data_IF_647171384929
#
_entry.id   IF_647171384929
#
_cell.length_a   1.000
_cell.length_b   1.000
_cell.length_c   1.000
_cell.angle_alpha   90.00
_cell.angle_beta   90.00
_cell.angle_gamma   90.00
#
_symmetry.space_group_name_H-M   'P 1'
#
loop_
_entity.id
_entity.type
_entity.pdbx_description
1 polymer ?
#
# COMPACT_ATOMS: atom_id res chain seq x y z
N UNK A 1 35.69 -54.71 14.85
CA UNK A 1 34.99 -54.35 13.50
C UNK A 1 34.41 -53.09 13.84
N UNK A 2 34.60 -51.99 13.31
CA UNK A 2 33.73 -50.79 13.57
C UNK A 2 32.44 -50.77 12.88
N UNK A 3 31.22 -50.59 13.01
CA UNK A 3 29.81 -50.29 12.70
C UNK A 3 30.00 -49.46 11.63
N UNK A 4 29.19 -49.84 10.32
CA UNK A 4 29.61 -48.97 8.97
C UNK A 4 28.56 -47.91 9.43
N UNK A 5 28.04 -47.41 10.46
CA UNK A 5 27.20 -46.20 10.61
C UNK A 5 28.04 -45.53 11.16
N UNK A 6 28.85 -45.86 11.74
CA UNK A 6 30.11 -45.06 12.64
C UNK A 6 30.83 -44.25 12.06
N UNK A 7 31.33 -44.57 10.88
CA UNK A 7 31.83 -44.05 9.72
C UNK A 7 31.23 -42.77 9.04
N UNK A 8 30.08 -42.99 8.79
CA UNK A 8 29.11 -42.25 8.26
C UNK A 8 29.29 -40.65 9.18
N UNK A 9 28.78 -40.87 10.62
CA UNK A 9 28.82 -39.80 11.33
C UNK A 9 29.84 -38.97 11.61
N UNK A 10 31.01 -39.58 11.40
CA UNK A 10 32.45 -39.10 11.75
C UNK A 10 32.62 -38.35 10.32
N UNK A 11 32.31 -39.01 8.69
CA UNK A 11 32.65 -38.13 7.40
C UNK A 11 31.42 -37.21 7.84
N UNK A 12 30.39 -36.93 8.17
CA UNK A 12 29.50 -35.63 8.23
C UNK A 12 29.81 -35.04 9.55
N UNK A 13 30.44 -35.01 10.13
CA UNK A 13 30.92 -34.02 11.19
C UNK A 13 32.42 -33.29 10.93
N UNK A 14 33.22 -34.07 10.20
CA UNK A 14 33.78 -33.76 9.33
C UNK A 14 34.15 -32.72 8.42
N UNK A 15 32.90 -33.10 7.48
CA UNK A 15 32.31 -32.23 6.50
C UNK A 15 31.64 -30.86 7.41
N UNK A 16 31.22 -30.81 8.18
CA UNK A 16 30.56 -29.65 8.98
C UNK A 16 31.83 -28.59 9.26
N UNK A 17 32.45 -29.53 9.99
CA UNK A 17 33.65 -28.87 10.86
C UNK A 17 34.57 -27.84 9.61
N UNK A 18 34.84 -28.69 8.73
CA UNK A 18 35.32 -27.87 6.99
C UNK A 18 34.48 -26.87 6.55
N UNK A 19 33.53 -26.71 7.07
CA UNK A 19 32.40 -25.66 6.73
C UNK A 19 32.51 -24.49 7.13
N UNK A 20 32.47 -24.70 8.44
CA UNK A 20 32.09 -23.57 9.61
C UNK A 20 33.97 -22.99 9.64
N UNK A 21 35.11 -23.57 9.25
CA UNK A 21 36.28 -23.17 9.38
C UNK A 21 36.46 -21.94 8.25
N UNK A 22 35.68 -22.32 7.03
CA UNK A 22 35.79 -21.65 5.58
C UNK A 22 34.76 -20.20 5.71
N UNK A 23 33.67 -20.45 6.54
CA UNK A 23 33.03 -19.26 6.96
C UNK A 23 33.78 -17.80 7.67
N UNK A 24 34.75 -18.43 8.80
CA UNK A 24 34.74 -17.57 9.95
C UNK A 24 36.47 -16.51 9.32
N UNK A 25 36.92 -17.55 8.26
CA UNK A 25 38.47 -16.67 7.61
C UNK A 25 37.51 -15.10 6.54
N UNK A 26 36.79 -15.17 6.17
CA UNK A 26 36.17 -13.75 5.54
C UNK A 26 35.73 -12.73 6.20
N UNK A 27 36.77 -12.09 6.58
CA UNK A 27 37.05 -10.59 7.31
C UNK A 27 36.74 -9.64 6.26
N UNK A 28 35.97 -8.61 6.57
CA UNK A 28 35.64 -7.80 5.52
C UNK A 28 36.51 -6.83 5.70
N UNK A 29 37.30 -6.53 4.03
CA UNK A 29 38.30 -5.46 4.20
C UNK A 29 37.39 -3.98 4.37
N UNK A 30 38.27 -3.43 4.89
CA UNK A 30 37.84 -2.03 5.07
C UNK A 30 38.27 -0.93 4.12
N UNK A 31 37.86 -0.12 2.85
CA UNK A 31 38.71 0.37 2.08
C UNK A 31 38.57 2.18 2.42
N UNK A 32 39.94 2.43 2.80
CA UNK A 32 39.71 4.12 3.35
C UNK A 32 39.28 5.09 2.47
N UNK A 33 38.46 6.00 3.27
CA UNK A 33 38.41 7.26 2.24
C UNK A 33 39.30 8.17 2.19
N UNK A 34 40.07 9.13 1.10
CA UNK A 34 40.84 9.70 0.64
C UNK A 34 40.00 11.25 1.85
N UNK A 35 41.27 11.42 2.62
CA UNK A 35 40.74 12.44 3.22
C UNK A 35 41.11 14.37 2.44
N UNK A 36 40.04 14.55 3.10
CA UNK A 36 40.47 16.11 2.81
C UNK A 36 41.20 16.89 3.79
N UNK A 37 42.38 17.88 3.57
CA UNK A 37 43.13 18.23 4.57
C UNK A 37 42.12 19.42 5.11
N UNK A 38 42.11 20.32 6.43
CA UNK A 38 42.13 21.54 6.28
C UNK A 38 43.23 22.11 7.13
N UNK A 39 43.61 22.98 6.65
CA UNK A 39 44.95 24.03 6.84
C UNK A 39 44.46 25.29 6.70
N UNK A 40 44.85 26.28 7.81
CA UNK A 40 44.53 27.42 8.67
C UNK A 40 45.41 28.41 8.35
N UNK A 41 45.05 29.68 7.61
CA UNK A 41 45.31 30.63 8.29
C UNK A 41 46.63 31.47 7.42
N UNK A 42 46.25 32.51 6.82
CA UNK A 42 47.45 33.65 7.11
C UNK A 42 46.89 35.18 6.27
N UNK A 43 46.88 35.78 6.87
CA UNK A 43 46.10 37.31 6.05
C UNK A 43 47.69 38.24 5.55
N UNK A 44 47.49 38.89 4.56
CA UNK A 44 48.04 40.24 3.89
C UNK A 44 47.70 40.78 2.87
N UNK A 45 47.25 41.97 2.63
CA UNK A 45 47.29 43.10 2.25
C UNK A 45 47.43 43.41 0.54
N UNK A 46 46.13 44.08 0.07
CA UNK A 46 46.23 44.82 -0.93
C UNK A 46 46.93 45.19 -2.70
N UNK A 47 47.01 46.17 -3.71
CA UNK A 47 45.90 46.69 -3.85
C UNK A 47 45.20 46.22 -5.68
N UNK A 48 44.44 47.10 -6.00
CA UNK A 48 43.94 47.90 -7.42
C UNK A 48 44.02 46.68 -8.25
N UNK A 49 42.68 47.20 -9.28
CA UNK A 49 42.03 47.86 -10.07
C UNK A 49 40.72 47.56 -10.83
N UNK A 50 39.38 48.08 -10.53
CA UNK A 50 39.17 49.15 -11.95
C UNK A 50 37.84 48.75 -12.87
N UNK A 51 36.63 49.28 -12.17
CA UNK A 51 35.18 49.23 -13.60
C UNK A 51 34.13 48.33 -13.39
N UNK A 52 33.43 48.53 -13.57
CA UNK A 52 31.98 49.61 -13.27
C UNK A 52 30.76 49.35 -14.25
N UNK A 53 29.85 49.78 -13.97
CA UNK A 53 27.89 49.83 -14.14
C UNK A 53 27.76 48.39 -14.04
N UNK A 54 26.54 48.44 -13.26
CA UNK A 54 25.09 49.07 -13.31
C UNK A 54 23.64 48.21 -13.13
N UNK A 55 23.43 48.56 -12.36
CA UNK A 55 22.32 49.48 -11.90
C UNK A 55 20.97 48.90 -10.91
N UNK A 56 20.56 49.71 -10.22
CA UNK A 56 19.35 48.96 -9.37
C UNK A 56 18.31 48.09 -8.40
N UNK A 57 19.03 48.06 -7.43
CA UNK A 57 18.76 48.60 -6.41
C UNK A 57 17.37 48.76 -6.20
N UNK A 58 16.48 48.18 -4.95
CA UNK A 58 15.53 48.74 -3.85
C UNK A 58 15.37 47.34 -2.54
N UNK A 59 16.14 48.39 -1.12
CA UNK A 59 16.31 47.74 -0.35
C UNK A 59 14.86 48.22 0.30
N UNK A 60 13.93 47.30 0.89
CA UNK A 60 13.78 47.60 2.44
C UNK A 60 12.81 46.73 3.35
N UNK A 61 13.09 46.77 4.48
CA UNK A 61 12.50 46.49 5.77
C UNK A 61 11.83 45.53 5.98
N UNK A 62 12.59 44.31 6.68
CA UNK A 62 12.12 43.76 8.08
C UNK A 62 10.99 44.19 8.98
N UNK A 63 9.90 43.86 9.36
CA UNK A 63 9.21 44.19 10.57
C UNK A 63 8.58 42.75 11.04
N UNK A 64 9.27 41.99 12.40
CA UNK A 64 8.38 41.03 12.76
C UNK A 64 7.60 41.69 13.86
N UNK A 65 6.20 41.11 13.70
CA UNK A 65 5.31 40.88 14.75
C UNK A 65 4.55 39.54 15.12
N UNK A 66 4.43 38.60 15.95
CA UNK A 66 3.99 37.76 15.93
C UNK A 66 2.73 37.58 16.09
N UNK A 67 2.13 36.61 16.45
CA UNK A 67 0.63 35.73 17.10
C UNK A 67 -0.17 34.61 16.28
N UNK A 68 -0.33 33.65 16.62
CA UNK A 68 -1.09 32.17 16.75
C UNK A 68 -1.31 31.89 15.60
N UNK A 69 -0.80 30.85 15.80
CA UNK A 69 -1.22 29.31 14.63
C UNK A 69 -2.89 29.19 14.79
N UNK A 70 -2.90 28.59 13.85
CA UNK A 70 -3.63 27.57 13.40
C UNK A 70 -3.26 25.99 12.89
N UNK A 71 -3.33 25.04 13.54
CA UNK A 71 -2.26 23.87 13.29
C UNK A 71 -2.04 23.61 12.06
N UNK A 72 -1.10 23.27 11.23
CA UNK A 72 -1.28 22.22 10.32
C UNK A 72 -1.23 21.03 10.26
N UNK A 73 -2.85 20.76 9.86
CA UNK A 73 -2.51 19.55 9.62
C UNK A 73 -2.68 19.19 8.11
N UNK A 74 -1.48 19.30 7.93
CA UNK A 74 -0.64 18.79 6.38
C UNK A 74 -0.54 17.16 6.21
N UNK A 75 -1.70 16.61 5.97
CA UNK A 75 -1.61 15.01 5.71
C UNK A 75 -0.71 14.69 4.94
N UNK A 76 0.63 14.14 4.87
CA UNK A 76 1.76 14.16 3.69
C UNK A 76 0.97 12.23 3.19
N UNK A 77 0.96 12.39 2.17
CA UNK A 77 1.46 11.28 1.16
C UNK A 77 0.80 9.93 1.68
N UNK A 78 -0.30 9.71 1.48
CA UNK A 78 -0.54 8.31 2.22
C UNK A 78 -1.60 7.85 0.88
N UNK A 79 -1.46 8.10 -0.80
CA UNK A 79 -2.17 7.79 -1.94
C UNK A 79 -0.44 8.19 -2.68
N UNK A 80 0.37 7.56 -2.47
CA UNK A 80 1.40 7.99 -3.79
C UNK A 80 1.19 6.77 -4.55
N UNK A 81 0.89 7.12 -5.73
CA UNK A 81 0.64 6.58 -7.59
C UNK A 81 2.39 7.43 -7.38
N UNK A 82 3.28 6.65 -7.05
CA UNK A 82 4.84 6.68 -7.66
C UNK A 82 4.46 5.06 -9.11
N UNK A 83 3.48 5.76 -9.78
CA UNK A 83 4.07 5.37 -11.14
C UNK A 83 5.22 6.57 -11.40
N UNK A 84 6.38 6.19 -11.42
CA UNK A 84 7.34 7.08 -11.63
C UNK A 84 7.66 6.67 -13.62
N UNK A 85 6.83 7.33 -13.73
CA UNK A 85 6.50 7.57 -15.25
C UNK A 85 7.22 9.11 -15.49
N UNK A 86 7.73 9.00 -16.22
CA UNK A 86 9.01 10.15 -16.56
C UNK A 86 8.13 11.86 -17.28
N UNK A 87 7.83 12.59 -15.95
CA UNK A 87 7.63 13.64 -16.28
C UNK A 87 8.70 14.39 -17.63
N UNK A 88 8.43 14.00 -18.67
CA UNK A 88 9.43 14.68 -19.39
C UNK A 88 8.33 15.50 -20.66
N UNK A 89 7.75 16.41 -20.52
CA UNK A 89 7.26 17.15 -21.76
C UNK A 89 6.69 16.11 -22.86
N UNK A 90 5.24 16.50 -23.00
CA UNK A 90 4.63 16.31 -24.29
C UNK A 90 3.52 17.26 -23.46
N UNK A 91 3.32 18.26 -24.31
CA UNK A 91 3.05 19.20 -24.61
C UNK A 91 1.43 19.30 -24.89
N UNK A 92 0.59 17.82 -25.40
CA UNK A 92 -0.50 17.67 -25.92
C UNK A 92 -1.25 16.64 -24.95
N UNK A 93 -0.53 16.59 -23.90
CA UNK A 93 -1.44 15.94 -22.95
C UNK A 93 -2.63 16.97 -22.13
N UNK A 94 -2.51 18.40 -22.15
CA UNK A 94 -3.48 19.02 -21.38
C UNK A 94 -4.51 19.04 -22.24
N UNK A 95 -4.45 18.59 -23.45
CA UNK A 95 -5.44 18.40 -24.44
C UNK A 95 -6.58 17.37 -24.69
N UNK A 96 -6.08 16.39 -23.40
CA UNK A 96 -6.99 15.65 -23.20
C UNK A 96 -7.67 15.57 -21.76
N UNK A 97 -6.94 16.65 -20.66
CA UNK A 97 -7.51 16.47 -19.50
C UNK A 97 -8.83 17.12 -19.41
N UNK A 98 -9.92 16.82 -20.39
CA UNK A 98 -11.31 17.93 -20.20
C UNK A 98 -12.49 16.77 -19.52
N UNK A 99 -13.36 17.79 -18.45
CA UNK A 99 -14.08 17.23 -17.70
C UNK A 99 -15.47 16.48 -18.76
N UNK A 100 -15.47 15.14 -18.65
CA UNK A 100 -16.75 14.34 -19.52
C UNK A 100 -15.97 13.76 -20.79
N UNK A 101 -15.01 13.92 -20.89
CA UNK A 101 -14.35 13.44 -21.83
C UNK A 101 -13.33 11.99 -22.03
N UNK A 102 -13.79 11.04 -21.27
CA UNK A 102 -13.34 9.89 -21.59
C UNK A 102 -13.52 8.72 -22.13
N UNK A 103 -13.64 7.17 -22.10
CA UNK A 103 -14.47 6.31 -22.73
C UNK A 103 -15.22 5.15 -21.73
N UNK A 104 -14.50 5.19 -20.63
CA UNK A 104 -15.00 4.31 -19.44
C UNK A 104 -14.49 4.95 -17.77
N UNK A 105 -15.45 4.38 -17.17
CA UNK A 105 -14.62 4.07 -15.67
C UNK A 105 -14.03 2.87 -14.97
N UNK A 106 -13.27 2.95 -14.99
CA UNK A 106 -12.00 1.78 -13.55
C UNK A 106 -13.09 2.21 -12.32
N UNK A 107 -13.80 1.20 -11.56
CA UNK A 107 -14.09 1.02 -10.44
C UNK A 107 -13.09 0.53 -9.37
N UNK A 108 -12.63 0.95 -8.77
CA UNK A 108 -11.26 0.42 -8.07
C UNK A 108 -11.05 -0.20 -6.65
N UNK A 109 -11.42 -1.31 -6.20
CA UNK A 109 -11.56 -1.73 -4.89
C UNK A 109 -10.15 -2.29 -4.40
N UNK A 110 -9.96 -1.41 -2.92
CA UNK A 110 -8.61 -1.87 -2.79
C UNK A 110 -8.58 -2.76 -1.51
N UNK A 111 -7.80 -3.49 -0.92
CA UNK A 111 -7.49 -4.61 -0.22
C UNK A 111 -6.73 -4.15 0.84
N UNK A 112 -7.36 -3.17 1.63
CA UNK A 112 -7.29 -2.50 3.24
C UNK A 112 -6.15 -3.42 3.87
N UNK A 113 -5.75 -4.74 4.19
CA UNK A 113 -5.43 -5.48 4.72
C UNK A 113 -3.99 -5.33 4.40
N UNK A 114 -3.95 -5.16 2.68
CA UNK A 114 -2.66 -5.07 2.46
C UNK A 114 -1.71 -3.52 2.83
N UNK A 115 -3.01 -2.23 2.28
CA UNK A 115 -2.13 -0.99 2.95
C UNK A 115 -2.11 -0.74 3.75
N UNK A 116 -2.94 -1.64 4.84
CA UNK A 116 -2.50 -1.05 6.52
C UNK A 116 -1.44 -2.09 7.01
N UNK A 117 -0.99 -3.18 6.18
CA UNK A 117 0.97 -3.54 6.32
C UNK A 117 1.80 -2.65 5.65
N UNK A 118 1.45 -2.35 4.74
CA UNK A 118 2.65 -0.84 4.15
C UNK A 118 2.59 -0.24 4.58
N UNK A 119 1.68 0.67 4.32
CA UNK A 119 1.46 2.09 4.32
C UNK A 119 0.95 2.92 5.44
N UNK A 120 -0.26 1.88 5.90
CA UNK A 120 -1.13 2.49 6.81
C UNK A 120 -1.15 2.30 8.22
N UNK A 121 0.51 2.25 8.81
CA UNK A 121 0.47 2.10 9.96
C UNK A 121 -0.05 3.24 10.94
N UNK A 122 0.07 4.59 10.88
CA UNK A 122 -0.67 5.60 11.22
C UNK A 122 -2.07 6.15 10.75
N UNK A 123 -2.66 5.25 10.01
CA UNK A 123 -3.94 5.39 9.42
C UNK A 123 -4.56 4.85 10.70
N UNK A 124 -5.24 5.75 11.89
CA UNK A 124 -6.08 5.54 12.87
C UNK A 124 -7.68 5.09 12.05
N UNK A 125 -7.72 5.64 10.85
CA UNK A 125 -9.39 5.83 10.27
C UNK A 125 -9.37 4.59 9.46
N UNK A 126 -8.52 3.80 9.05
CA UNK A 126 -8.47 2.43 8.16
C UNK A 126 -8.00 1.49 8.83
N UNK A 127 -7.00 1.25 9.64
CA UNK A 127 -6.16 0.83 9.91
C UNK A 127 -6.00 0.47 11.37
N UNK A 128 -6.28 1.31 12.11
CA UNK A 128 -6.09 1.27 13.90
C UNK A 128 -7.10 1.82 14.53
N UNK A 129 -8.15 1.73 13.83
CA UNK A 129 -10.02 1.65 14.70
C UNK A 129 -10.16 1.62 15.76
N UNK A 130 -10.72 2.32 16.41
CA UNK A 130 -10.98 1.89 18.36
C UNK A 130 -12.13 0.90 18.42
N UNK A 131 -13.08 1.35 17.61
CA UNK A 131 -14.41 0.52 17.44
C UNK A 131 -14.37 -0.25 16.73
N UNK A 132 -13.23 -1.41 16.83
CA UNK A 132 -13.86 -3.06 16.10
C UNK A 132 -13.88 -2.62 15.10
N UNK A 133 -14.33 -2.09 14.47
CA UNK A 133 -14.53 -2.24 13.11
C UNK A 133 -13.37 -2.52 12.33
N UNK A 134 -13.20 -3.39 10.91
CA UNK A 134 -12.47 -3.87 10.19
C UNK A 134 -12.86 -3.51 8.14
N UNK A 135 -11.82 -3.44 7.80
CA UNK A 135 -12.11 -3.19 6.44
C UNK A 135 -11.35 -4.46 5.58
N UNK A 136 -11.95 -4.93 4.90
CA UNK A 136 -11.69 -5.92 3.74
C UNK A 136 -11.66 -4.61 2.44
N UNK A 137 -11.92 -5.76 1.54
CA UNK A 137 -12.34 -4.18 0.02
C UNK A 137 -13.25 -2.85 0.43
N UNK A 138 -12.18 -1.93 0.18
CA UNK A 138 -12.72 -0.45 0.26
C UNK A 138 -12.75 0.14 -1.08
N UNK A 139 -14.00 1.21 -1.62
CA UNK A 139 -13.86 1.70 -2.15
C UNK A 139 -12.08 2.60 -2.85
N UNK A 140 -11.36 2.31 -3.60
CA UNK A 140 -10.29 3.24 -3.58
C UNK A 140 -10.80 4.65 -4.60
N UNK A 141 -11.56 4.29 -5.40
CA UNK A 141 -12.27 5.19 -6.27
C UNK A 141 -13.01 4.70 -8.13
N UNK A 142 -13.59 5.79 -8.57
CA UNK A 142 -14.04 5.66 -9.42
C UNK A 142 -13.16 6.61 -10.84
N UNK A 143 -12.35 5.81 -11.36
CA UNK A 143 -12.03 6.83 -12.15
C UNK A 143 -12.03 6.74 -13.97
N UNK A 144 -12.44 7.89 -14.29
CA UNK A 144 -12.16 8.36 -15.85
C UNK A 144 -11.10 7.48 -16.76
N UNK A 145 -11.53 6.87 -17.59
CA UNK A 145 -9.90 6.31 -18.08
C UNK A 145 -10.29 6.03 -19.94
N UNK A 146 -9.27 6.54 -20.34
CA UNK A 146 -8.91 5.93 -22.32
C UNK A 146 -9.18 5.13 -22.26
N UNK A 147 -9.45 4.35 -23.54
CA UNK A 147 -9.07 2.89 -24.00
C UNK A 147 -7.49 2.70 -24.10
N UNK A 148 -6.42 3.99 -24.29
CA UNK A 148 -5.59 4.07 -23.96
C UNK A 148 -4.99 5.15 -23.31
N UNK A 149 -4.85 5.04 -21.76
CA UNK A 149 -4.38 6.60 -21.15
C UNK A 149 -5.36 6.96 -20.36
N UNK A 150 -5.61 8.12 -19.69
CA UNK A 150 -6.78 8.18 -18.13
C UNK A 150 -6.71 9.67 -18.05
N UNK A 151 -7.45 10.77 -17.67
CA UNK A 151 -7.61 12.25 -17.59
C UNK A 151 -6.69 11.98 -16.32
N UNK A 152 -6.37 13.04 -15.85
CA UNK A 152 -6.49 13.73 -14.23
C UNK A 152 -6.48 15.17 -14.47
N UNK A 153 -6.95 15.40 -12.99
CA UNK A 153 -6.71 16.63 -12.28
C UNK A 153 -7.53 17.57 -13.26
N UNK A 154 -8.52 17.31 -14.00
CA UNK A 154 -9.25 18.42 -15.00
C UNK A 154 -9.33 19.39 -14.49
N UNK A 155 -9.30 20.59 -15.34
CA UNK A 155 -9.40 21.72 -14.48
C UNK A 155 -10.88 22.38 -14.58
N UNK A 156 -11.04 22.97 -13.22
CA UNK A 156 -12.31 23.44 -13.10
C UNK A 156 -12.69 24.83 -12.85
N UNK A 157 -13.46 25.27 -13.86
CA UNK A 157 -14.18 26.97 -13.02
C UNK A 157 -13.67 27.60 -11.83
N UNK A 158 -13.72 26.96 -10.72
CA UNK A 158 -13.68 26.83 -9.38
C UNK A 158 -12.80 25.48 -8.81
N UNK A 159 -11.40 26.57 -8.16
CA UNK A 159 -11.23 24.95 -7.11
C UNK A 159 -12.09 24.18 -6.92
N UNK A 160 -11.99 22.79 -6.88
CA UNK A 160 -12.65 21.65 -6.54
C UNK A 160 -13.29 20.95 -5.22
N UNK A 161 -13.94 21.36 -4.47
CA UNK A 161 -14.25 21.00 -3.37
C UNK A 161 -15.22 19.96 -3.33
N UNK A 162 -15.44 19.35 -1.99
CA UNK A 162 -15.89 17.91 -1.44
C UNK A 162 -16.96 18.73 -0.40
N UNK A 163 -18.01 18.70 0.30
CA UNK A 163 -18.47 19.18 0.66
C UNK A 163 -18.65 17.92 2.37
N UNK A 164 -18.49 18.78 3.17
CA UNK A 164 -18.13 17.38 4.71
C UNK A 164 -19.65 16.45 4.41
N UNK A 165 -20.92 16.65 4.06
CA UNK A 165 -21.93 15.56 4.55
C UNK A 165 -21.35 14.62 3.12
N UNK A 166 -20.78 14.89 1.85
CA UNK A 166 -20.29 14.35 1.21
C UNK A 166 -19.68 13.16 1.65
N UNK A 167 -18.91 13.76 2.03
CA UNK A 167 -17.21 13.14 2.87
C UNK A 167 -17.75 11.81 3.73
N UNK A 168 -18.79 12.59 4.62
CA UNK A 168 -19.12 12.05 5.76
C UNK A 168 -19.80 10.65 5.45
N UNK A 169 -20.97 10.73 4.83
CA UNK A 169 -21.46 9.33 3.90
C UNK A 169 -20.70 8.49 2.70
N UNK A 170 -19.17 8.57 2.84
CA UNK A 170 -18.36 7.67 2.10
C UNK A 170 -17.80 7.29 2.94
N UNK A 171 -17.45 7.41 4.40
CA UNK A 171 -15.95 7.12 5.40
C UNK A 171 -16.50 5.84 5.76
N UNK A 172 -17.18 4.68 5.50
CA UNK A 172 -17.85 3.32 5.84
C UNK A 172 -17.54 2.36 4.63
N UNK A 173 -16.94 3.47 2.91
CA UNK A 173 -16.65 2.50 1.87
C UNK A 173 -15.24 2.89 1.57
N UNK A 174 -14.63 4.61 2.13
CA UNK A 174 -13.95 5.02 1.37
C UNK A 174 -12.94 5.78 3.10
N UNK A 175 -12.41 4.39 3.66
CA UNK A 175 -12.14 5.06 5.04
C UNK A 175 -11.05 5.97 5.44
N UNK A 176 -11.29 7.09 4.57
CA UNK A 176 -10.31 8.18 4.67
C UNK A 176 -10.73 9.57 4.10
N UNK A 177 -11.23 10.74 4.89
CA UNK A 177 -11.53 12.20 4.53
C UNK A 177 -10.40 12.51 3.30
N UNK A 178 -9.09 11.82 3.88
CA UNK A 178 -7.85 12.57 2.54
C UNK A 178 -8.55 11.69 1.28
N UNK A 179 -8.62 10.63 0.90
CA UNK A 179 -8.87 9.84 0.35
C UNK A 179 -9.74 10.29 -0.47
N UNK A 180 -11.09 10.60 -0.21
CA UNK A 180 -11.98 11.02 -0.54
C UNK A 180 -11.98 12.70 -1.12
N UNK A 181 -11.15 13.19 -0.57
CA UNK A 181 -10.72 14.94 -1.10
C UNK A 181 -10.11 14.28 -2.45
N UNK A 182 -8.72 13.54 -2.32
CA UNK A 182 -7.54 13.24 -3.31
C UNK A 182 -8.39 12.57 -4.24
N UNK A 183 -9.28 11.75 -4.45
CA UNK A 183 -10.08 10.85 -5.52
C UNK A 183 -10.70 11.97 -6.24
N UNK A 184 -11.80 12.68 -5.54
CA UNK A 184 -12.37 14.02 -6.59
C UNK A 184 -11.71 14.66 -7.46
N UNK A 185 -10.14 15.62 -6.34
CA UNK A 185 -9.76 16.27 -7.17
C UNK A 185 -8.33 15.78 -8.48
N UNK A 186 -8.61 14.27 -8.00
CA UNK A 186 -7.62 13.87 -9.06
C UNK A 186 -8.16 12.92 -10.57
N UNK A 187 -9.44 12.30 -9.76
CA UNK A 187 -10.39 11.67 -10.90
C UNK A 187 -11.60 12.24 -10.88
N UNK A 188 -12.28 12.11 -10.51
CA UNK A 188 -13.34 13.23 -9.88
C UNK A 188 -14.10 14.61 -11.02
N UNK A 189 -12.82 15.28 -10.83
CA UNK A 189 -12.93 16.48 -11.84
C UNK A 189 -13.15 16.43 -13.21
N UNK A 190 -12.28 15.09 -13.72
CA UNK A 190 -12.91 14.64 -15.14
C UNK A 190 -13.96 14.13 -15.57
N UNK A 191 -15.25 13.84 -14.77
CA UNK A 191 -15.90 12.85 -14.55
C UNK A 191 -17.21 13.89 -15.63
N UNK A 192 -16.76 15.20 -15.38
CA UNK A 192 -17.78 16.06 -15.24
C UNK A 192 -19.21 16.12 -14.88
N UNK A 193 -19.07 15.31 -13.55
CA UNK A 193 -19.73 15.12 -12.09
C UNK A 193 -19.38 16.11 -11.12
N UNK A 194 -20.37 16.78 -10.85
CA UNK A 194 -20.20 17.88 -9.27
C UNK A 194 -19.64 16.64 -7.98
N UNK A 195 -19.38 16.75 -7.07
CA UNK A 195 -19.03 15.63 -6.08
C UNK A 195 -20.02 14.93 -5.41
N UNK A 196 -21.21 15.86 -5.60
CA UNK A 196 -22.06 14.78 -5.01
C UNK A 196 -22.91 13.87 -6.07
N UNK A 197 -22.96 14.08 -7.05
CA UNK A 197 -23.46 12.60 -8.02
C UNK A 197 -22.26 12.41 -8.13
N UNK A 198 -20.90 12.38 -8.50
CA UNK A 198 -19.58 11.62 -8.58
C UNK A 198 -19.94 10.74 -7.42
N UNK A 199 -19.64 10.88 -6.15
CA UNK A 199 -20.02 10.12 -4.86
C UNK A 199 -20.96 8.85 -4.96
N UNK A 200 -22.26 9.62 -4.82
CA UNK A 200 -23.29 8.94 -5.60
C UNK A 200 -23.50 7.69 -6.72
N UNK A 201 -22.77 8.24 -7.65
CA UNK A 201 -22.44 7.36 -8.50
C UNK A 201 -21.46 5.87 -8.15
N UNK A 202 -20.14 6.32 -7.77
CA UNK A 202 -19.32 5.53 -7.02
C UNK A 202 -19.50 4.85 -5.64
N UNK A 203 -20.97 5.15 -5.23
CA UNK A 203 -21.25 4.19 -4.17
C UNK A 203 -22.37 3.12 -4.82
N UNK A 204 -23.26 4.24 -5.46
CA UNK A 204 -24.19 2.67 -6.91
C UNK A 204 -23.26 1.62 -6.99
N UNK A 205 -22.62 1.69 -8.12
CA UNK A 205 -21.38 1.37 -8.48
C UNK A 205 -20.78 0.15 -7.24
N UNK A 206 -20.46 0.67 -6.84
CA UNK A 206 -19.52 -0.43 -5.67
C UNK A 206 -20.45 -1.44 -4.95
N UNK A 207 -21.62 -0.38 -4.21
CA UNK A 207 -22.58 -1.28 -3.78
C UNK A 207 -23.36 -2.65 -4.64
N UNK A 208 -23.11 -2.22 -5.93
CA UNK A 208 -23.68 -3.56 -7.29
C UNK A 208 -22.62 -3.95 -7.26
N UNK A 209 -21.64 -4.33 -6.65
CA UNK A 209 -20.66 -5.82 -6.66
C UNK A 209 -20.60 -6.09 -5.38
N UNK A 210 -21.40 -7.98 -5.77
CA UNK A 210 -20.91 -8.95 -4.63
C UNK A 210 -19.16 -9.21 -4.42
N UNK A 211 -18.70 -8.97 -3.12
CA UNK A 211 -17.29 -9.58 -2.72
C UNK A 211 -17.56 -10.91 -2.81
N UNK A 212 -16.85 -11.98 -2.70
CA UNK A 212 -16.84 -12.84 -2.38
C UNK A 212 -16.44 -13.29 -1.28
N UNK A 213 -17.23 -14.31 -0.79
CA UNK A 213 -17.44 -14.65 1.21
C UNK A 213 -16.14 -15.01 1.56
N UNK A 214 -14.90 -16.00 0.80
CA UNK A 214 -13.34 -15.58 1.45
C UNK A 214 -13.21 -14.17 1.17
N UNK A 215 -13.50 -13.01 0.69
CA UNK A 215 -13.00 -11.97 1.22
C UNK A 215 -13.54 -11.05 2.09
N UNK A 216 -14.68 -11.50 2.30
CA UNK A 216 -15.29 -10.45 3.41
C UNK A 216 -14.89 -10.58 4.84
N UNK A 217 -14.33 -9.68 5.29
CA UNK A 217 -13.28 -9.98 6.63
C UNK A 217 -12.70 -11.35 6.86
N UNK A 218 -12.19 -11.70 6.14
CA UNK A 218 -11.62 -13.12 6.35
C UNK A 218 -10.39 -12.63 7.82
N UNK A 219 -10.20 -14.08 8.73
CA UNK A 219 -9.30 -13.79 9.59
C UNK A 219 -8.38 -14.53 9.76
N UNK A 220 -8.18 -15.24 8.52
CA UNK A 220 -6.57 -16.36 7.92
C UNK A 220 -6.41 -15.75 6.74
N UNK A 221 -4.91 -15.69 6.60
CA UNK A 221 -4.27 -15.20 5.76
C UNK A 221 -4.57 -16.20 4.09
N UNK A 222 -4.74 -15.63 3.23
CA UNK A 222 -4.82 -16.39 1.58
C UNK A 222 -3.90 -16.93 1.02
N UNK A 223 -3.51 -17.61 0.06
CA UNK A 223 -2.35 -17.76 -0.92
C UNK A 223 -3.45 -18.07 -2.43
N UNK A 224 -3.35 -17.15 -3.38
CA UNK A 224 -4.52 -17.17 -4.61
C UNK A 224 -3.76 -17.11 -5.83
N UNK A 225 -3.56 -17.79 -6.94
CA UNK A 225 -3.28 -16.91 -7.63
C UNK A 225 -4.30 -15.67 -8.74
N UNK A 226 -3.57 -15.16 -9.26
CA UNK A 226 -4.54 -13.45 -9.84
C UNK A 226 -5.69 -14.17 -10.41
N UNK A 227 -5.28 -15.41 -11.07
CA UNK A 227 -6.30 -16.60 -11.81
C UNK A 227 -7.75 -16.73 -11.31
N UNK A 228 -7.03 -17.55 -9.70
CA UNK A 228 -8.04 -17.64 -8.80
C UNK A 228 -9.27 -16.77 -8.26
N UNK A 229 -8.11 -15.41 -7.51
CA UNK A 229 -8.63 -14.33 -7.80
C UNK A 229 -10.20 -13.85 -8.65
N UNK A 230 -9.52 -13.82 -9.91
CA UNK A 230 -10.50 -13.54 -10.81
C UNK A 230 -11.49 -14.01 -11.29
N UNK A 231 -11.03 -15.48 -10.86
CA UNK A 231 -12.44 -16.57 -11.55
C UNK A 231 -13.32 -16.60 -10.09
N UNK A 232 -13.07 -16.34 -8.74
CA UNK A 232 -13.74 -16.59 -7.64
C UNK A 232 -15.10 -14.79 -7.56
N UNK A 233 -14.46 -13.67 -7.90
CA UNK A 233 -15.11 -12.59 -7.94
C UNK A 233 -15.91 -12.49 -9.54
N UNK A 234 -15.95 -13.32 -10.43
CA UNK A 234 -16.48 -13.40 -11.67
C UNK A 234 -17.84 -14.59 -11.19
N UNK A 235 -17.47 -15.67 -10.67
CA UNK A 235 -18.51 -16.36 -9.79
C UNK A 235 -19.57 -15.25 -9.13
N UNK A 236 -19.01 -14.66 -7.95
CA UNK A 236 -19.70 -13.78 -7.42
C UNK A 236 -20.85 -12.44 -8.42
N UNK A 237 -19.89 -12.38 -9.40
CA UNK A 237 -20.39 -11.28 -10.28
C UNK A 237 -20.57 -11.40 -11.78
N UNK A 238 -21.53 -12.45 -12.22
CA UNK A 238 -21.26 -13.17 -13.62
C UNK A 238 -21.74 -12.23 -14.56
N UNK A 239 -22.54 -11.08 -14.14
CA UNK A 239 -22.72 -9.78 -15.53
C UNK A 239 -21.07 -9.58 -15.96
N UNK A 240 -20.01 -9.78 -15.09
CA UNK A 240 -18.75 -9.43 -15.51
C UNK A 240 -17.94 -10.85 -16.54
N UNK A 241 -17.13 -10.54 -17.26
CA UNK A 241 -16.58 -11.23 -17.83
C UNK A 241 -14.91 -10.89 -17.96
N UNK A 242 -13.92 -12.01 -18.31
CA UNK A 242 -12.42 -12.07 -17.58
C UNK A 242 -11.45 -10.39 -18.03
N UNK A 243 -12.01 -10.25 -18.89
CA UNK A 243 -12.15 -8.65 -19.53
C UNK A 243 -12.02 -7.80 -19.59
N UNK A 244 -13.08 -7.75 -18.68
CA UNK A 244 -13.75 -6.68 -18.12
C UNK A 244 -13.51 -6.31 -16.54
N UNK A 245 -12.35 -6.84 -15.94
CA UNK A 245 -11.71 -7.02 -14.85
C UNK A 245 -10.20 -7.33 -14.57
N UNK A 246 -10.00 -6.57 -13.56
CA UNK A 246 -8.07 -6.68 -13.51
C UNK A 246 -8.03 -7.03 -12.18
N UNK A 247 -6.57 -7.56 -11.69
CA UNK A 247 -6.35 -7.73 -9.96
C UNK A 247 -5.16 -7.63 -10.29
N UNK A 248 -4.98 -6.51 -9.33
CA UNK A 248 -3.92 -5.98 -8.93
C UNK A 248 -2.85 -6.24 -7.94
N UNK A 249 -1.69 -6.46 -7.93
CA UNK A 249 -0.59 -6.91 -6.97
C UNK A 249 0.81 -6.90 -6.66
N UNK A 250 1.38 -6.60 -5.38
CA UNK A 250 2.39 -5.71 -5.36
C UNK A 250 3.14 -5.60 -4.13
N UNK A 251 3.97 -4.66 -3.30
CA UNK A 251 4.79 -4.80 -2.49
C UNK A 251 5.49 -6.12 -2.16
N UNK A 252 5.80 -6.50 -1.07
CA UNK A 252 6.71 -7.31 -0.14
C UNK A 252 5.76 -8.82 -0.32
N UNK A 253 6.53 -9.85 -0.64
CA UNK A 253 5.41 -11.06 -0.79
C UNK A 253 4.59 -10.94 -1.75
N UNK A 254 4.28 -10.07 -2.79
CA UNK A 254 3.37 -10.10 -3.93
C UNK A 254 1.75 -10.03 -3.49
N UNK A 255 1.60 -9.16 -2.35
CA UNK A 255 -0.04 -8.93 -1.36
C UNK A 255 -0.95 -8.65 -2.96
N UNK A 256 -2.11 -8.81 -2.48
CA UNK A 256 -3.07 -8.09 -3.48
C UNK A 256 -3.67 -7.02 -3.43
N UNK A 257 -3.22 -6.19 -3.95
CA UNK A 257 -3.80 -4.85 -3.72
C UNK A 257 -5.27 -4.08 -4.05
N UNK A 258 -5.41 -4.70 -5.47
CA UNK A 258 -6.93 -4.15 -5.40
C UNK A 258 -7.50 -4.90 -6.82
N UNK A 259 -8.79 -5.01 -6.95
CA UNK A 259 -9.77 -5.20 -8.00
C UNK A 259 -10.05 -4.63 -8.11
N UNK A 260 -9.99 -4.12 -9.52
CA UNK A 260 -10.47 -2.62 -11.03
C UNK A 260 -11.68 -3.60 -11.75
N UNK A 261 -12.53 -2.90 -11.83
CA UNK A 261 -13.87 -3.70 -12.66
C UNK A 261 -14.51 -2.45 -13.49
N UNK A 262 -14.28 -2.68 -15.11
CA UNK A 262 -14.40 -1.31 -16.29
C UNK A 262 -16.02 -1.65 -16.38
N UNK A 263 -16.46 -0.19 -16.59
CA UNK A 263 -17.59 0.18 -16.46
C UNK A 263 -18.39 1.35 -17.86
N UNK A 264 -18.88 1.37 -18.02
CA UNK A 264 -19.51 2.30 -19.20
C UNK A 264 -19.99 3.49 -18.06
N UNK A 265 -19.96 4.28 -19.18
CA UNK A 265 -20.01 5.77 -18.30
C UNK A 265 -21.80 5.87 -17.90
N UNK A 266 -22.62 5.07 -18.03
CA UNK A 266 -24.25 4.43 -17.54
C UNK A 266 -23.69 3.35 -16.39
N UNK A 267 -22.60 2.93 -16.06
CA UNK A 267 -22.29 1.82 -14.81
C UNK A 267 -22.60 0.02 -15.53
N UNK A 268 -22.95 0.16 -16.78
CA UNK A 268 -22.74 -1.13 -17.08
C UNK A 268 -21.16 -1.94 -17.45
N UNK A 269 -20.97 -3.12 -17.32
CA UNK A 269 -19.73 -4.27 -17.52
C UNK A 269 -19.55 -3.84 -19.06
N UNK A 270 -18.06 -3.54 -19.37
CA UNK A 270 -17.66 -3.70 -20.09
C UNK A 270 -16.24 -3.86 -20.15
N UNK A 271 -15.47 -4.33 -21.58
CA UNK A 271 -14.01 -4.25 -21.56
C UNK A 271 -12.89 -3.70 -21.26
N UNK A 272 -11.89 -3.58 -20.61
CA UNK A 272 -11.26 -3.06 -20.13
C UNK A 272 -9.95 -2.60 -20.79
N UNK A 273 -10.11 -1.36 -21.16
CA UNK A 273 -8.65 -0.48 -21.72
C UNK A 273 -6.93 -1.02 -21.55
N UNK A 274 -6.43 -0.60 -22.11
CA UNK A 274 -5.09 -1.02 -21.75
C UNK A 274 -4.52 -1.01 -21.11
N UNK A 275 -4.67 0.43 -20.25
CA UNK A 275 -4.11 0.16 -19.02
C UNK A 275 -4.44 -0.48 -17.94
N UNK A 276 -5.47 -1.02 -17.75
CA UNK A 276 -6.07 -2.09 -17.06
C UNK A 276 -5.20 -3.71 -17.32
N UNK A 277 -5.49 -3.79 -18.68
CA UNK A 277 -4.98 -5.20 -19.67
C UNK A 277 -2.96 -5.33 -19.15
N UNK A 278 -2.29 -4.38 -18.15
CA UNK A 278 -1.10 -4.15 -18.57
C UNK A 278 -0.92 -5.75 -17.92
N UNK A 279 0.81 -6.63 -18.38
CA UNK A 279 0.89 -7.94 -17.68
C UNK A 279 1.44 -7.59 -16.23
N UNK A 280 1.87 -6.09 -16.21
CA UNK A 280 2.53 -6.08 -15.31
C UNK A 280 2.13 -5.75 -13.62
N UNK A 281 0.47 -5.60 -13.81
CA UNK A 281 -0.63 -5.02 -12.75
C UNK A 281 -0.29 -6.61 -11.51
N UNK A 282 -0.57 -7.21 -11.91
CA UNK A 282 0.26 -8.50 -11.31
C UNK A 282 1.05 -9.05 -12.10
N UNK A 283 2.01 -9.72 -11.82
CA UNK A 283 3.09 -10.15 -12.37
C UNK A 283 3.38 -11.96 -11.56
N UNK A 284 2.78 -11.69 -10.23
CA UNK A 284 3.10 -12.91 -9.15
C UNK A 284 2.16 -14.36 -9.27
N UNK A 285 2.82 -15.11 -9.41
CA UNK A 285 2.58 -16.43 -9.68
C UNK A 285 1.31 -16.74 -8.51
N UNK A 286 1.86 -16.04 -7.05
CA UNK A 286 1.04 -16.31 -5.90
C UNK A 286 0.88 -15.20 -5.42
N UNK A 287 -0.52 -14.82 -4.97
CA UNK A 287 -0.72 -13.68 -4.59
C UNK A 287 -1.27 -13.87 -2.86
N UNK A 288 -0.44 -13.29 -2.18
CA UNK A 288 -0.68 -12.93 -0.84
C UNK A 288 -1.84 -12.17 -0.30
N UNK A 289 -2.75 -12.81 0.49
CA UNK A 289 -3.99 -11.93 0.53
C UNK A 289 -4.02 -12.16 2.24
N UNK A 290 -3.82 -11.10 2.57
CA UNK A 290 -3.13 -10.85 4.13
C UNK A 290 -5.18 -11.19 5.27
N UNK A 291 -5.03 -11.51 6.11
CA UNK A 291 -6.63 -11.16 6.92
C UNK A 291 -6.85 -9.82 7.36
N UNK A 292 -8.37 -9.91 7.58
CA UNK A 292 -8.94 -8.82 7.91
C UNK A 292 -8.32 -8.03 9.46
N UNK A 293 -7.50 -6.90 9.83
CA UNK A 293 -6.86 -6.64 11.45
C UNK A 293 -7.95 -6.11 12.14
N UNK A 294 -8.45 -6.91 13.11
CA UNK A 294 -8.80 -6.21 14.75
C UNK A 294 -7.93 -5.37 15.42
N UNK A 295 -8.04 -4.35 15.45
CA UNK A 295 -7.59 -3.43 16.52
C UNK A 295 -7.66 -4.03 18.31
N UNK A 296 -8.63 -4.94 18.06
CA UNK A 296 -8.46 -5.67 19.41
C UNK A 296 -7.09 -6.28 19.75
N UNK A 297 -6.31 -5.70 20.56
CA UNK A 297 -5.35 -6.86 20.60
C UNK A 297 -5.28 -7.99 21.14
N UNK A 298 -5.41 -9.03 20.31
CA UNK A 298 -5.71 -10.44 19.84
C UNK A 298 -4.57 -11.27 19.10
N UNK A 299 -3.42 -10.66 19.11
CA UNK A 299 -2.41 -11.28 18.42
C UNK A 299 -1.46 -12.00 19.72
N UNK A 300 -1.64 -11.95 20.57
CA UNK A 300 -1.28 -12.45 22.13
C UNK A 300 -1.73 -13.43 22.18
N UNK A 301 -2.68 -13.66 21.94
CA UNK A 301 -3.68 -14.93 22.76
C UNK A 301 -3.72 -15.71 21.59
N UNK A 302 -3.56 -16.28 20.32
CA UNK A 302 -3.50 -16.96 19.35
C UNK A 302 -1.83 -18.08 19.09
N UNK A 303 -1.17 -17.78 20.20
CA UNK A 303 -0.36 -18.74 20.62
C UNK A 303 -0.42 -19.72 21.55
N UNK A 304 -1.80 -19.46 22.10
CA UNK A 304 -1.70 -20.42 23.21
C UNK A 304 -3.34 -21.22 22.94
N UNK A 305 -3.38 -21.95 21.85
CA UNK A 305 -4.02 -23.41 21.68
C UNK A 305 -3.04 -23.96 22.04
N UNK A 306 -2.73 -24.78 23.33
CA UNK A 306 -2.49 -25.70 23.68
C UNK A 306 -3.11 -27.05 22.88
N UNK A 307 -1.81 -28.11 22.28
CA UNK A 307 -1.81 -29.14 22.14
C UNK A 307 -2.54 -29.58 22.89
N UNK A 308 -3.49 -30.68 22.99
CA UNK A 308 -4.23 -32.11 23.98
C UNK A 308 -2.77 -32.50 24.79
N UNK A 309 -2.57 -32.48 25.95
CA UNK A 309 -1.32 -33.42 26.39
C UNK A 309 -2.35 -34.20 26.28
N UNK A 310 -1.59 -35.37 26.11
CA UNK A 310 -2.17 -37.25 25.58
C UNK A 310 -2.01 -37.55 27.44
N UNK A 311 -3.42 -38.17 27.41
CA UNK A 311 -3.50 -39.09 28.96
C UNK A 311 -2.34 -40.22 29.12
N UNK A 312 -1.76 -39.52 30.11
CA UNK A 312 -0.38 -40.13 30.86
C UNK A 312 -1.26 -41.05 31.98
N UNK A 313 -1.54 -42.36 31.54
CA UNK A 313 -2.07 -43.17 32.78
C UNK A 313 -0.80 -43.84 33.73
N UNK A 314 -1.09 -43.97 34.81
CA UNK A 314 -0.32 -44.69 35.81
C UNK A 314 0.76 -45.31 36.51
N UNK A 315 0.64 -44.56 37.74
CA UNK A 315 1.35 -45.28 38.81
C UNK A 315 1.27 -44.91 40.08
N UNK A 316 0.79 -44.88 41.07
CA UNK A 316 1.17 -44.29 42.33
C UNK A 316 1.18 -45.63 43.53
N UNK A 317 2.33 -45.62 44.11
CA UNK A 317 3.30 -46.14 45.39
C UNK A 317 2.75 -47.77 46.00
N UNK A 318 3.44 -47.90 46.68
CA UNK A 318 4.12 -47.23 48.12
C UNK A 318 4.60 -46.70 48.58
N UNK A 319 5.42 -45.95 49.38
CA UNK A 319 5.98 -45.75 50.15
C UNK A 319 5.36 -46.66 51.68
N UNK A 320 6.61 -47.70 52.18
CA UNK A 320 6.56 -48.08 53.39
C UNK A 320 7.36 -47.50 54.07
N UNK A 321 6.83 -46.97 55.67
CA UNK A 321 7.68 -46.77 56.61
C UNK A 321 6.12 -47.99 58.11
N UNK A 322 6.99 -47.89 59.37
CA UNK A 322 8.24 -48.64 59.78
C UNK A 322 8.56 -49.67 60.32
N UNK A 323 9.15 -50.21 60.83
CA UNK A 323 9.35 -50.99 61.93
C UNK A 323 9.13 -50.45 63.33
N UNK A 324 8.82 -51.37 64.39
CA UNK A 324 8.48 -52.33 64.98
C UNK A 324 7.32 -52.66 65.88
N UNK A 325 6.28 -53.47 66.01
CA UNK A 325 6.25 -54.18 66.53
C UNK A 325 5.27 -55.77 66.37
#
# INVERSE_FOLDING_TARGET
MLRPHLFLTILVLAALGAYFAHFMSERPQIYPLPGRTADGGKATTRPSTGASAGTSGHENSSRSDGDAQPGSFANKQAYNDNDRWNDSSDDNSDQRNVPGQFDYYALVLSWSPSYCSDQGRDDDTQCNRRDGRRYSFVLHGLWPQYDSGYPSNCRLPRRPFVPDPVISNMLDIMPSRGLVIHEYRAHGTCSGLNPVQYFALARRLFDGINIPERFNNPFESQVLSAADVKRVFLQANPQFSPDMMTVVCGGAGGMLREVRLCLTKDGSPRRCGQNETRRNLCSANQVFVPPSRSTARNWQNQQQIQLPTLPGGNARAPDHLPGPQ
#
